data_IF_988867160913
#
_entry.id   IF_988867160913
#
_cell.length_a   1.000
_cell.length_b   1.000
_cell.length_c   1.000
_cell.angle_alpha   90.00
_cell.angle_beta   90.00
_cell.angle_gamma   90.00
#
_symmetry.space_group_name_H-M   'P 1'
#
loop_
_entity.id
_entity.type
_entity.pdbx_description
1 polymer ?
2 non-polymer ?
3 water ?
#
# COMPACT_ATOMS: atom_id res chain seq x y z
N UNK A 1 7.97 -24.59 27.35
CA UNK A 1 8.23 -23.18 26.94
C UNK A 1 8.40 -22.30 28.15
N UNK A 2 8.63 -21.02 27.86
CA UNK A 2 8.89 -20.06 28.90
C UNK A 2 7.63 -19.40 29.57
N UNK A 3 6.49 -19.61 28.98
CA UNK A 3 5.24 -19.07 29.53
C UNK A 3 4.91 -17.79 28.82
N UNK A 4 3.62 -17.48 28.73
CA UNK A 4 3.17 -16.33 27.95
C UNK A 4 3.70 -14.98 28.47
N UNK A 5 3.78 -14.80 29.80
CA UNK A 5 4.22 -13.54 30.37
C UNK A 5 5.65 -13.20 29.92
N UNK A 6 6.55 -14.16 30.09
CA UNK A 6 7.95 -13.99 29.54
C UNK A 6 8.06 -13.87 28.12
N UNK A 7 7.25 -14.66 27.38
CA UNK A 7 7.25 -14.55 25.89
C UNK A 7 6.85 -13.13 25.46
N UNK A 8 5.85 -12.57 26.12
CA UNK A 8 5.37 -11.21 25.83
C UNK A 8 6.43 -10.15 26.11
N UNK A 9 7.01 -10.15 27.31
CA UNK A 9 8.04 -9.18 27.65
C UNK A 9 9.25 -9.30 26.67
N UNK A 10 9.64 -10.53 26.33
CA UNK A 10 10.71 -10.79 25.33
C UNK A 10 10.35 -10.19 23.99
N UNK A 11 9.10 -10.36 23.56
CA UNK A 11 8.61 -9.78 22.32
C UNK A 11 8.62 -8.24 22.37
N UNK A 12 8.16 -7.68 23.50
CA UNK A 12 8.17 -6.22 23.66
C UNK A 12 9.61 -5.66 23.55
N UNK A 13 10.55 -6.31 24.23
CA UNK A 13 11.96 -5.93 24.20
C UNK A 13 12.53 -6.00 22.76
N UNK A 14 12.18 -7.08 22.04
CA UNK A 14 12.61 -7.26 20.66
C UNK A 14 12.05 -6.16 19.76
N UNK A 15 10.76 -5.84 19.88
CA UNK A 15 10.12 -4.74 19.14
C UNK A 15 10.83 -3.41 19.42
N UNK A 16 11.09 -3.12 20.70
CA UNK A 16 11.75 -1.85 21.06
C UNK A 16 13.13 -1.74 20.39
N UNK A 17 13.93 -2.79 20.46
CA UNK A 17 15.26 -2.77 19.87
C UNK A 17 15.25 -2.80 18.35
N UNK A 18 14.53 -3.78 17.80
CA UNK A 18 14.61 -4.08 16.36
C UNK A 18 13.58 -3.47 15.45
N UNK A 19 12.50 -2.96 15.99
CA UNK A 19 11.52 -2.18 15.22
C UNK A 19 11.63 -0.68 15.50
N UNK A 20 11.68 -0.29 16.77
CA UNK A 20 11.73 1.12 17.18
C UNK A 20 13.15 1.71 17.32
N UNK A 21 14.20 0.90 17.24
CA UNK A 21 15.58 1.38 17.35
C UNK A 21 15.98 1.97 18.68
N UNK A 22 15.49 1.39 19.80
CA UNK A 22 15.76 1.87 21.15
C UNK A 22 16.32 0.76 22.02
N UNK A 23 17.23 1.09 22.94
CA UNK A 23 17.78 0.13 23.89
C UNK A 23 16.70 -0.01 24.98
N UNK A 24 16.11 -1.20 25.13
CA UNK A 24 15.05 -1.27 26.15
C UNK A 24 15.55 -1.22 27.59
N UNK A 25 14.89 -0.41 28.42
CA UNK A 25 15.14 -0.34 29.87
C UNK A 25 14.22 -1.44 30.42
N UNK A 26 14.80 -2.60 30.69
CA UNK A 26 14.01 -3.78 31.10
C UNK A 26 13.25 -3.58 32.42
N UNK A 27 13.88 -2.88 33.36
CA UNK A 27 13.24 -2.59 34.64
C UNK A 27 11.98 -1.77 34.40
N UNK A 28 12.06 -0.73 33.58
CA UNK A 28 10.88 0.07 33.25
C UNK A 28 9.85 -0.75 32.48
N UNK A 29 10.30 -1.46 31.46
CA UNK A 29 9.41 -2.29 30.66
C UNK A 29 8.60 -3.27 31.52
N UNK A 30 9.23 -3.88 32.50
CA UNK A 30 8.50 -4.76 33.43
C UNK A 30 7.41 -4.01 34.24
N UNK A 31 7.73 -2.80 34.71
CA UNK A 31 6.78 -1.97 35.47
C UNK A 31 5.58 -1.58 34.59
N UNK A 32 5.86 -1.19 33.33
CA UNK A 32 4.80 -0.84 32.36
C UNK A 32 3.90 -2.06 32.07
N UNK A 33 4.54 -3.22 31.93
CA UNK A 33 3.82 -4.46 31.65
C UNK A 33 2.89 -4.84 32.81
N UNK A 34 3.38 -4.69 34.04
CA UNK A 34 2.54 -4.93 35.23
C UNK A 34 1.29 -4.06 35.17
N UNK A 35 1.45 -2.79 34.84
CA UNK A 35 0.34 -1.86 34.75
C UNK A 35 -0.68 -2.14 33.69
N UNK A 36 -0.24 -2.78 32.59
CA UNK A 36 -1.16 -3.19 31.50
C UNK A 36 -2.06 -4.35 31.88
N UNK A 37 -1.60 -5.24 32.78
CA UNK A 37 -2.41 -6.35 33.34
C UNK A 37 -1.70 -7.68 33.39
N UNK A 38 -2.43 -8.79 33.69
CA UNK A 38 -1.79 -10.15 33.61
C UNK A 38 -1.51 -10.50 32.15
N UNK A 39 -0.61 -11.48 31.92
CA UNK A 39 -0.23 -11.89 30.52
C UNK A 39 -1.49 -12.24 29.71
N UNK A 40 -1.56 -11.71 28.48
CA UNK A 40 -2.70 -11.88 27.60
C UNK A 40 -2.35 -12.90 26.53
N UNK A 41 -3.20 -13.94 26.39
CA UNK A 41 -3.10 -15.01 25.39
C UNK A 41 -3.78 -14.59 24.08
N UNK A 42 -4.79 -13.75 24.16
CA UNK A 42 -5.52 -13.24 23.02
C UNK A 42 -4.79 -12.01 22.47
N UNK A 43 -4.00 -12.22 21.41
CA UNK A 43 -3.23 -11.13 20.73
C UNK A 43 -4.00 -9.85 20.41
N UNK A 44 -5.25 -9.99 19.98
CA UNK A 44 -6.16 -8.86 19.67
C UNK A 44 -6.29 -7.87 20.82
N UNK A 45 -6.37 -8.39 22.05
CA UNK A 45 -6.55 -7.57 23.25
C UNK A 45 -5.30 -6.86 23.74
N UNK A 46 -4.11 -7.30 23.31
CA UNK A 46 -2.83 -6.69 23.76
C UNK A 46 -2.28 -5.63 22.82
N UNK A 47 -2.95 -5.37 21.69
CA UNK A 47 -2.47 -4.42 20.68
C UNK A 47 -3.36 -3.19 20.53
N UNK A 48 -2.73 -2.12 20.01
CA UNK A 48 -3.35 -0.81 19.81
C UNK A 48 -3.58 -0.60 18.31
N UNK A 49 -4.79 -0.17 17.96
CA UNK A 49 -5.12 0.16 16.57
C UNK A 49 -4.63 1.61 16.35
N UNK A 50 -3.45 1.73 15.75
CA UNK A 50 -2.80 3.02 15.49
C UNK A 50 -3.60 4.00 14.65
N UNK A 51 -4.41 3.47 13.73
CA UNK A 51 -5.25 4.29 12.84
C UNK A 51 -6.67 4.58 13.37
N UNK A 52 -6.97 4.25 14.65
CA UNK A 52 -8.29 4.53 15.21
C UNK A 52 -8.25 5.76 16.09
N UNK A 53 -8.90 6.84 15.67
CA UNK A 53 -8.98 8.11 16.40
C UNK A 53 -9.42 7.98 17.84
N UNK A 54 -10.51 7.28 18.09
CA UNK A 54 -11.05 7.11 19.47
C UNK A 54 -10.07 6.38 20.41
N UNK A 55 -9.35 5.41 19.88
CA UNK A 55 -8.40 4.64 20.64
C UNK A 55 -7.21 5.53 21.08
N UNK A 56 -6.78 6.39 20.18
CA UNK A 56 -5.74 7.37 20.49
C UNK A 56 -6.25 8.41 21.48
N UNK A 57 -7.50 8.85 21.35
CA UNK A 57 -8.11 9.78 22.33
C UNK A 57 -8.19 9.16 23.73
N UNK A 58 -8.41 7.84 23.78
CA UNK A 58 -8.49 7.08 25.03
C UNK A 58 -7.11 6.96 25.68
N UNK A 59 -6.07 6.74 24.88
CA UNK A 59 -4.67 6.71 25.41
C UNK A 59 -4.36 8.09 25.96
N UNK A 60 -4.75 9.15 25.27
CA UNK A 60 -4.53 10.50 25.74
C UNK A 60 -5.22 10.77 27.07
N UNK A 61 -6.51 10.45 27.15
CA UNK A 61 -7.28 10.75 28.37
C UNK A 61 -6.95 9.80 29.52
N UNK A 62 -6.93 8.52 29.25
CA UNK A 62 -6.76 7.50 30.32
C UNK A 62 -5.33 7.22 30.71
N UNK A 63 -4.40 7.22 29.76
CA UNK A 63 -3.00 6.94 30.10
C UNK A 63 -2.19 8.23 30.33
N UNK A 64 -2.10 9.11 29.33
CA UNK A 64 -1.27 10.32 29.45
C UNK A 64 -1.76 11.25 30.52
N UNK A 65 -3.04 11.51 30.52
CA UNK A 65 -3.65 12.52 31.41
C UNK A 65 -3.93 11.88 32.81
N UNK A 66 -4.63 10.77 32.81
CA UNK A 66 -5.05 10.14 34.09
C UNK A 66 -3.89 9.45 34.82
N UNK A 67 -3.07 8.67 34.13
CA UNK A 67 -2.00 7.89 34.78
C UNK A 67 -0.65 8.61 34.87
N UNK A 68 -0.12 9.13 33.76
CA UNK A 68 1.14 9.88 33.78
C UNK A 68 0.98 11.29 34.32
N UNK A 69 -0.25 11.78 34.46
CA UNK A 69 -0.51 13.10 35.03
C UNK A 69 -0.24 14.30 34.16
N UNK A 70 -0.18 14.10 32.85
CA UNK A 70 0.11 15.20 31.90
C UNK A 70 -1.11 16.04 31.62
N UNK A 71 -0.88 17.32 31.38
CA UNK A 71 -1.94 18.25 31.09
C UNK A 71 -2.39 18.18 29.63
N UNK A 72 -3.63 18.60 29.37
CA UNK A 72 -4.22 18.62 28.03
C UNK A 72 -3.54 19.68 27.17
N UNK A 73 -2.92 19.23 26.08
CA UNK A 73 -2.26 20.14 25.13
C UNK A 73 -1.95 19.38 23.84
N UNK A 74 -1.62 20.11 22.80
CA UNK A 74 -1.27 19.64 21.38
C UNK A 74 -0.09 18.61 21.60
N UNK A 75 0.81 18.82 22.55
CA UNK A 75 1.96 17.90 22.73
C UNK A 75 1.55 16.44 23.00
N UNK A 76 0.35 16.22 23.56
CA UNK A 76 -0.10 14.84 23.90
C UNK A 76 -0.40 14.00 22.66
N UNK A 77 -1.29 14.48 21.82
CA UNK A 77 -1.55 13.77 20.57
C UNK A 77 -0.30 13.80 19.67
N UNK A 78 0.49 14.86 19.74
CA UNK A 78 1.75 14.92 18.99
C UNK A 78 2.68 13.81 19.39
N UNK A 79 2.76 13.56 20.70
CA UNK A 79 3.57 12.47 21.25
C UNK A 79 3.04 11.10 20.86
N UNK A 80 1.72 10.93 20.89
CA UNK A 80 1.06 9.69 20.49
C UNK A 80 1.36 9.43 18.99
N UNK A 81 1.17 10.45 18.16
CA UNK A 81 1.44 10.33 16.72
C UNK A 81 2.89 9.94 16.46
N UNK A 82 3.82 10.58 17.20
CA UNK A 82 5.26 10.30 17.10
C UNK A 82 5.60 8.84 17.41
N UNK A 83 5.11 8.34 18.54
CA UNK A 83 5.44 6.96 18.93
C UNK A 83 4.79 5.96 17.98
N UNK A 84 3.57 6.24 17.49
CA UNK A 84 2.92 5.33 16.53
C UNK A 84 3.75 5.30 15.21
N UNK A 85 4.22 6.46 14.77
CA UNK A 85 5.07 6.55 13.58
C UNK A 85 6.39 5.80 13.76
N UNK A 86 7.00 5.94 14.94
CA UNK A 86 8.25 5.25 15.29
C UNK A 86 8.05 3.73 15.25
N UNK A 87 6.95 3.24 15.83
CA UNK A 87 6.63 1.80 15.86
C UNK A 87 6.47 1.31 14.40
N UNK A 88 5.85 2.15 13.57
CA UNK A 88 5.78 1.93 12.13
C UNK A 88 4.39 1.81 11.55
N UNK A 89 4.15 2.50 10.44
CA UNK A 89 2.88 2.42 9.70
C UNK A 89 2.55 0.97 9.28
N UNK A 90 3.57 0.22 8.87
CA UNK A 90 3.39 -1.19 8.44
C UNK A 90 3.17 -2.19 9.57
N UNK A 91 3.32 -1.80 10.85
CA UNK A 91 3.18 -2.74 11.96
C UNK A 91 1.71 -2.94 12.34
N UNK A 92 1.20 -4.16 12.16
CA UNK A 92 -0.19 -4.48 12.51
C UNK A 92 -0.37 -5.00 13.94
N UNK A 93 0.73 -5.31 14.63
CA UNK A 93 0.72 -5.73 16.04
C UNK A 93 1.52 -4.74 16.92
N UNK A 94 0.96 -3.55 17.07
CA UNK A 94 1.52 -2.55 17.96
C UNK A 94 1.07 -2.87 19.41
N UNK A 95 1.96 -3.47 20.19
CA UNK A 95 1.63 -3.86 21.54
C UNK A 95 1.43 -2.62 22.43
N UNK A 96 0.33 -2.64 23.19
CA UNK A 96 -0.01 -1.53 23.96
C UNK A 96 1.11 -1.24 25.08
N UNK A 97 1.72 -2.29 25.65
CA UNK A 97 2.84 -2.12 26.59
C UNK A 97 4.01 -1.37 25.93
N UNK A 98 4.29 -1.68 24.66
CA UNK A 98 5.37 -1.02 23.93
C UNK A 98 5.02 0.45 23.69
N UNK A 99 3.78 0.71 23.31
CA UNK A 99 3.31 2.10 23.11
C UNK A 99 3.38 2.90 24.42
N UNK A 100 2.90 2.30 25.50
CA UNK A 100 2.94 2.95 26.84
C UNK A 100 4.38 3.20 27.29
N UNK A 101 5.27 2.25 27.07
CA UNK A 101 6.68 2.39 27.40
C UNK A 101 7.26 3.59 26.64
N UNK A 102 6.99 3.63 25.33
CA UNK A 102 7.54 4.73 24.48
C UNK A 102 6.98 6.09 24.90
N UNK A 103 5.71 6.16 25.22
CA UNK A 103 5.13 7.43 25.68
C UNK A 103 5.74 7.88 27.02
N UNK A 104 5.91 6.93 27.94
CA UNK A 104 6.54 7.23 29.25
C UNK A 104 7.96 7.81 29.07
N UNK A 105 8.77 7.16 28.25
CA UNK A 105 10.08 7.69 27.81
C UNK A 105 10.00 9.08 27.15
N UNK A 106 9.08 9.20 26.20
CA UNK A 106 8.95 10.43 25.39
C UNK A 106 8.64 11.65 26.22
N UNK A 107 7.81 11.48 27.24
CA UNK A 107 7.44 12.54 28.15
C UNK A 107 8.30 12.61 29.43
N UNK A 108 9.32 11.77 29.59
CA UNK A 108 10.17 11.80 30.76
C UNK A 108 9.50 11.48 32.08
N UNK A 109 8.55 10.54 32.04
CA UNK A 109 7.70 10.17 33.18
C UNK A 109 8.03 8.80 33.77
N UNK A 110 9.25 8.34 33.58
CA UNK A 110 9.70 7.01 34.09
C UNK A 110 9.51 6.88 35.60
N UNK A 111 9.83 7.94 36.34
CA UNK A 111 9.76 7.91 37.82
C UNK A 111 8.35 7.68 38.39
N UNK A 112 7.29 7.92 37.63
CA UNK A 112 5.93 7.63 38.11
C UNK A 112 5.71 6.12 38.38
N UNK A 113 6.42 5.26 37.66
CA UNK A 113 6.35 3.80 37.86
C UNK A 113 7.14 3.32 39.09
N UNK A 114 8.01 4.17 39.65
CA UNK A 114 8.80 3.83 40.86
C UNK A 114 10.13 3.16 40.54
N UNK B 1 9.36 1.26 4.57
CA UNK B 1 8.17 0.40 4.84
C UNK B 1 7.70 -0.30 3.57
N UNK B 2 6.57 -1.01 3.67
CA UNK B 2 6.03 -1.77 2.51
C UNK B 2 5.14 -0.96 1.54
N UNK B 3 4.81 0.29 1.89
CA UNK B 3 4.01 1.15 1.01
C UNK B 3 2.54 1.05 1.39
N UNK B 4 1.78 2.10 1.07
CA UNK B 4 0.37 2.17 1.48
C UNK B 4 -0.49 1.05 0.88
N UNK B 5 -0.28 0.69 -0.39
CA UNK B 5 -1.11 -0.34 -1.04
C UNK B 5 -1.04 -1.66 -0.29
N UNK B 6 0.22 -2.08 -0.01
CA UNK B 6 0.42 -3.34 0.83
C UNK B 6 -0.04 -3.21 2.18
N UNK B 7 0.19 -2.05 2.81
CA UNK B 7 -0.29 -1.84 4.21
C UNK B 7 -1.82 -1.94 4.25
N UNK B 8 -2.51 -1.38 3.27
CA UNK B 8 -3.98 -1.46 3.20
C UNK B 8 -4.47 -2.89 3.02
N UNK B 9 -3.95 -3.62 2.03
CA UNK B 9 -4.38 -5.00 1.81
C UNK B 9 -4.12 -5.85 3.07
N UNK B 10 -2.97 -5.65 3.70
CA UNK B 10 -2.62 -6.34 4.96
C UNK B 10 -3.62 -6.02 6.06
N UNK B 11 -4.02 -4.75 6.15
CA UNK B 11 -5.03 -4.36 7.14
C UNK B 11 -6.39 -4.98 6.82
N UNK B 12 -6.79 -4.98 5.54
CA UNK B 12 -8.05 -5.58 5.12
C UNK B 12 -8.12 -7.06 5.50
N UNK B 13 -7.03 -7.79 5.21
CA UNK B 13 -6.92 -9.18 5.54
C UNK B 13 -6.99 -9.42 7.05
N UNK B 14 -6.29 -8.57 7.82
CA UNK B 14 -6.32 -8.66 9.28
C UNK B 14 -7.74 -8.41 9.79
N UNK B 15 -8.43 -7.37 9.28
CA UNK B 15 -9.84 -7.11 9.60
C UNK B 15 -10.75 -8.29 9.31
N UNK B 16 -10.61 -8.86 8.13
CA UNK B 16 -11.43 -10.03 7.72
C UNK B 16 -11.20 -11.21 8.70
N UNK B 17 -9.96 -11.51 9.02
CA UNK B 17 -9.66 -12.63 9.89
C UNK B 17 -9.99 -12.40 11.37
N UNK B 18 -9.54 -11.28 11.89
CA UNK B 18 -9.61 -10.97 13.33
C UNK B 18 -10.78 -10.15 13.84
N UNK B 19 -11.48 -9.42 12.97
CA UNK B 19 -12.68 -8.71 13.34
C UNK B 19 -13.94 -9.42 12.86
N UNK B 20 -13.94 -9.82 11.59
CA UNK B 20 -15.09 -10.47 10.95
C UNK B 20 -15.13 -11.99 11.15
N UNK B 21 -14.02 -12.62 11.58
CA UNK B 21 -13.97 -14.06 11.78
C UNK B 21 -14.03 -14.87 10.50
N UNK B 22 -13.41 -14.38 9.41
CA UNK B 22 -13.45 -15.02 8.10
C UNK B 22 -12.05 -15.33 7.59
N UNK B 23 -11.88 -16.41 6.83
CA UNK B 23 -10.58 -16.73 6.22
C UNK B 23 -10.56 -15.93 4.91
N UNK B 24 -9.63 -14.96 4.78
CA UNK B 24 -9.65 -14.19 3.55
C UNK B 24 -9.17 -14.93 2.30
N UNK B 25 -9.89 -14.73 1.20
CA UNK B 25 -9.49 -15.20 -0.14
C UNK B 25 -8.67 -14.01 -0.64
N UNK B 26 -7.35 -14.15 -0.61
CA UNK B 26 -6.45 -13.06 -0.95
C UNK B 26 -6.52 -12.65 -2.41
N UNK B 27 -6.70 -13.63 -3.31
CA UNK B 27 -6.85 -13.34 -4.75
C UNK B 27 -8.07 -12.45 -4.94
N UNK B 28 -9.20 -12.81 -4.32
CA UNK B 28 -10.41 -11.99 -4.45
C UNK B 28 -10.21 -10.63 -3.81
N UNK B 29 -9.65 -10.60 -2.60
CA UNK B 29 -9.42 -9.31 -1.91
C UNK B 29 -8.56 -8.35 -2.74
N UNK B 30 -7.53 -8.88 -3.40
CA UNK B 30 -6.69 -8.07 -4.32
C UNK B 30 -7.51 -7.51 -5.50
N UNK B 31 -8.46 -8.31 -6.01
CA UNK B 31 -9.33 -7.84 -7.11
C UNK B 31 -10.26 -6.76 -6.63
N UNK B 32 -10.87 -6.98 -5.47
CA UNK B 32 -11.77 -5.97 -4.88
C UNK B 32 -11.02 -4.65 -4.61
N UNK B 33 -9.80 -4.76 -4.13
CA UNK B 33 -8.96 -3.59 -3.84
C UNK B 33 -8.65 -2.81 -5.10
N UNK B 34 -8.30 -3.50 -6.18
CA UNK B 34 -8.11 -2.86 -7.50
C UNK B 34 -9.33 -2.05 -7.91
N UNK B 35 -10.51 -2.66 -7.78
CA UNK B 35 -11.77 -2.00 -8.10
C UNK B 35 -12.04 -0.75 -7.32
N UNK B 36 -11.57 -0.70 -6.07
CA UNK B 36 -11.67 0.50 -5.22
C UNK B 36 -10.76 1.65 -5.66
N UNK B 37 -9.68 1.36 -6.40
CA UNK B 37 -8.81 2.39 -7.00
C UNK B 37 -7.37 2.34 -6.53
N UNK B 38 -6.56 3.40 -6.82
CA UNK B 38 -5.16 3.45 -6.28
C UNK B 38 -5.20 3.54 -4.75
N UNK B 39 -4.07 3.24 -4.10
CA UNK B 39 -4.00 3.27 -2.59
C UNK B 39 -4.40 4.66 -2.09
N UNK B 40 -5.13 4.66 -0.97
CA UNK B 40 -5.70 5.84 -0.37
C UNK B 40 -4.88 6.11 0.89
N UNK B 41 -4.32 7.32 1.01
CA UNK B 41 -3.58 7.79 2.19
C UNK B 41 -4.54 8.47 3.17
N UNK B 42 -5.62 9.05 2.64
CA UNK B 42 -6.63 9.69 3.45
C UNK B 42 -7.64 8.65 3.97
N UNK B 43 -7.46 8.25 5.23
CA UNK B 43 -8.35 7.25 5.90
C UNK B 43 -9.85 7.49 5.73
N UNK B 44 -10.25 8.76 5.81
CA UNK B 44 -11.66 9.19 5.66
C UNK B 44 -12.28 8.76 4.33
N UNK B 45 -11.48 8.76 3.26
CA UNK B 45 -11.97 8.41 1.92
C UNK B 45 -12.05 6.91 1.67
N UNK B 46 -11.37 6.08 2.48
CA UNK B 46 -11.38 4.62 2.26
C UNK B 46 -12.42 3.85 3.12
N UNK B 47 -13.17 4.55 3.98
CA UNK B 47 -14.11 3.91 4.91
C UNK B 47 -15.58 4.22 4.62
N UNK B 48 -16.47 3.34 5.07
CA UNK B 48 -17.92 3.45 4.87
C UNK B 48 -18.58 3.87 6.19
N UNK B 49 -19.48 4.86 6.11
CA UNK B 49 -20.27 5.30 7.27
C UNK B 49 -21.42 4.28 7.40
N UNK B 50 -21.24 3.30 8.28
CA UNK B 50 -22.21 2.22 8.50
C UNK B 50 -23.59 2.66 8.93
N UNK B 51 -23.68 3.82 9.60
CA UNK B 51 -24.96 4.39 10.07
C UNK B 51 -25.57 5.45 9.12
N UNK B 52 -25.06 5.61 7.89
CA UNK B 52 -25.60 6.61 6.97
C UNK B 52 -26.50 5.96 5.93
N UNK B 53 -27.82 6.25 6.01
CA UNK B 53 -28.83 5.65 5.12
C UNK B 53 -28.50 5.88 3.66
N UNK B 54 -28.18 7.10 3.28
CA UNK B 54 -27.87 7.40 1.85
C UNK B 54 -26.65 6.63 1.30
N UNK B 55 -25.60 6.48 2.13
CA UNK B 55 -24.39 5.70 1.79
C UNK B 55 -24.74 4.24 1.49
N UNK B 56 -25.59 3.66 2.35
CA UNK B 56 -26.03 2.28 2.17
C UNK B 56 -26.96 2.13 0.94
N UNK B 57 -27.84 3.11 0.68
CA UNK B 57 -28.68 3.10 -0.54
C UNK B 57 -27.83 3.16 -1.82
N UNK B 58 -26.70 3.89 -1.78
CA UNK B 58 -25.76 4.01 -2.90
C UNK B 58 -25.01 2.69 -3.13
N UNK B 59 -24.62 2.00 -2.05
CA UNK B 59 -24.01 0.65 -2.17
C UNK B 59 -25.03 -0.29 -2.81
N UNK B 60 -26.29 -0.26 -2.37
CA UNK B 60 -27.34 -1.11 -2.94
C UNK B 60 -27.54 -0.82 -4.43
N UNK B 61 -27.73 0.45 -4.77
CA UNK B 61 -28.04 0.82 -6.17
C UNK B 61 -26.87 0.61 -7.15
N UNK B 62 -25.69 1.06 -6.77
CA UNK B 62 -24.53 1.05 -7.67
C UNK B 62 -23.67 -0.20 -7.59
N UNK B 63 -23.48 -0.74 -6.39
CA UNK B 63 -22.65 -1.94 -6.26
C UNK B 63 -23.51 -3.20 -6.41
N UNK B 64 -24.54 -3.39 -5.58
CA UNK B 64 -25.33 -4.63 -5.62
C UNK B 64 -26.21 -4.80 -6.85
N UNK B 65 -26.95 -3.75 -7.22
CA UNK B 65 -27.84 -3.83 -8.37
C UNK B 65 -27.10 -3.69 -9.70
N UNK B 66 -26.31 -2.65 -9.85
CA UNK B 66 -25.65 -2.37 -11.12
C UNK B 66 -24.43 -3.26 -11.36
N UNK B 67 -23.51 -3.35 -10.39
CA UNK B 67 -22.28 -4.14 -10.58
C UNK B 67 -22.45 -5.65 -10.37
N UNK B 68 -23.11 -6.07 -9.29
CA UNK B 68 -23.36 -7.50 -9.05
C UNK B 68 -24.60 -8.07 -9.78
N UNK B 69 -25.47 -7.22 -10.33
CA UNK B 69 -26.63 -7.70 -11.05
C UNK B 69 -27.76 -8.32 -10.25
N UNK B 70 -27.89 -7.92 -8.99
CA UNK B 70 -28.90 -8.49 -8.09
C UNK B 70 -30.26 -7.79 -8.28
N UNK B 71 -31.34 -8.52 -7.98
CA UNK B 71 -32.70 -8.00 -8.11
C UNK B 71 -33.04 -7.16 -6.90
N UNK B 72 -33.63 -5.98 -7.14
CA UNK B 72 -34.06 -5.07 -6.03
C UNK B 72 -35.05 -5.86 -5.19
N UNK B 73 -34.68 -6.05 -3.93
CA UNK B 73 -35.42 -6.89 -3.00
C UNK B 73 -34.88 -6.67 -1.60
N UNK B 74 -35.60 -7.13 -0.59
CA UNK B 74 -35.26 -6.94 0.91
C UNK B 74 -33.81 -7.57 1.09
N UNK B 75 -33.45 -8.62 0.35
CA UNK B 75 -32.13 -9.29 0.53
C UNK B 75 -30.94 -8.34 0.38
N UNK B 76 -31.11 -7.27 -0.42
CA UNK B 76 -30.00 -6.33 -0.66
C UNK B 76 -29.63 -5.50 0.56
N UNK B 77 -30.58 -4.78 1.10
CA UNK B 77 -30.33 -4.00 2.32
C UNK B 77 -30.08 -4.96 3.48
N UNK B 78 -30.72 -6.12 3.47
CA UNK B 78 -30.51 -7.17 4.46
C UNK B 78 -29.07 -7.63 4.50
N UNK B 79 -28.49 -7.83 3.30
CA UNK B 79 -27.10 -8.21 3.14
C UNK B 79 -26.16 -7.12 3.61
N UNK B 80 -26.42 -5.86 3.25
CA UNK B 80 -25.60 -4.75 3.70
C UNK B 80 -25.63 -4.66 5.23
N UNK B 81 -26.82 -4.74 5.81
CA UNK B 81 -26.97 -4.68 7.27
C UNK B 81 -26.21 -5.83 7.93
N UNK B 82 -26.28 -7.02 7.36
CA UNK B 82 -25.59 -8.19 7.88
C UNK B 82 -24.06 -8.03 7.90
N UNK B 83 -23.48 -7.53 6.79
CA UNK B 83 -22.03 -7.42 6.75
C UNK B 83 -21.56 -6.29 7.64
N UNK B 84 -22.35 -5.21 7.77
CA UNK B 84 -21.99 -4.11 8.67
C UNK B 84 -22.02 -4.61 10.14
N UNK B 85 -23.03 -5.43 10.48
CA UNK B 85 -23.13 -6.02 11.82
C UNK B 85 -21.95 -6.98 12.09
N UNK B 86 -21.61 -7.80 11.11
CA UNK B 86 -20.44 -8.71 11.19
C UNK B 86 -19.12 -7.93 11.43
N UNK B 87 -18.94 -6.85 10.69
CA UNK B 87 -17.73 -6.02 10.81
C UNK B 87 -17.67 -5.45 12.22
N UNK B 88 -18.82 -5.04 12.74
CA UNK B 88 -19.01 -4.67 14.13
C UNK B 88 -19.53 -3.28 14.31
N UNK B 89 -20.54 -3.15 15.18
CA UNK B 89 -21.11 -1.83 15.53
C UNK B 89 -20.08 -0.90 16.16
N UNK B 90 -19.12 -1.46 16.93
CA UNK B 90 -18.05 -0.65 17.57
C UNK B 90 -16.92 -0.23 16.62
N UNK B 91 -16.89 -0.74 15.37
CA UNK B 91 -15.81 -0.42 14.43
C UNK B 91 -16.02 0.92 13.71
N UNK B 92 -15.15 1.90 13.95
CA UNK B 92 -15.29 3.23 13.34
C UNK B 92 -14.54 3.39 12.01
N UNK B 93 -13.69 2.41 11.65
CA UNK B 93 -12.96 2.37 10.39
C UNK B 93 -13.39 1.13 9.59
N UNK B 94 -14.61 1.16 9.05
CA UNK B 94 -15.11 0.05 8.23
C UNK B 94 -14.63 0.30 6.81
N UNK B 95 -13.56 -0.39 6.39
CA UNK B 95 -12.97 -0.15 5.06
C UNK B 95 -13.91 -0.60 3.97
N UNK B 96 -14.11 0.28 2.97
CA UNK B 96 -15.05 0.01 1.99
C UNK B 96 -14.62 -1.30 1.16
N UNK B 97 -13.31 -1.53 0.97
CA UNK B 97 -12.84 -2.77 0.29
C UNK B 97 -13.29 -4.04 1.05
N UNK B 98 -13.23 -3.97 2.39
CA UNK B 98 -13.66 -5.10 3.22
C UNK B 98 -15.19 -5.29 3.11
N UNK B 99 -15.95 -4.19 3.16
CA UNK B 99 -17.40 -4.25 2.98
C UNK B 99 -17.76 -4.85 1.62
N UNK B 100 -17.11 -4.36 0.56
CA UNK B 100 -17.38 -4.87 -0.82
C UNK B 100 -16.97 -6.33 -0.93
N UNK B 101 -15.86 -6.72 -0.32
CA UNK B 101 -15.45 -8.11 -0.33
C UNK B 101 -16.50 -8.98 0.35
N UNK B 102 -16.94 -8.55 1.52
CA UNK B 102 -17.95 -9.32 2.29
C UNK B 102 -19.28 -9.45 1.50
N UNK B 103 -19.71 -8.39 0.86
CA UNK B 103 -20.94 -8.43 0.05
C UNK B 103 -20.79 -9.38 -1.12
N UNK B 104 -19.64 -9.33 -1.79
CA UNK B 104 -19.37 -10.21 -2.93
C UNK B 104 -19.45 -11.67 -2.52
N UNK B 105 -18.82 -12.00 -1.43
CA UNK B 105 -18.91 -13.33 -0.88
C UNK B 105 -20.35 -13.71 -0.43
N UNK B 106 -20.97 -12.80 0.26
CA UNK B 106 -22.33 -13.03 0.81
C UNK B 106 -23.35 -13.44 -0.25
N UNK B 107 -23.26 -12.80 -1.41
CA UNK B 107 -24.16 -13.08 -2.53
C UNK B 107 -23.61 -14.07 -3.56
N UNK B 108 -22.43 -14.64 -3.34
CA UNK B 108 -21.82 -15.60 -4.25
C UNK B 108 -21.46 -15.03 -5.63
N UNK B 109 -21.09 -13.72 -5.68
CA UNK B 109 -20.82 -12.97 -6.91
C UNK B 109 -19.31 -12.72 -7.17
N UNK B 110 -18.46 -13.59 -6.66
CA UNK B 110 -17.00 -13.48 -6.85
C UNK B 110 -16.61 -13.31 -8.34
N UNK B 111 -17.37 -13.91 -9.25
CA UNK B 111 -17.09 -13.83 -10.70
C UNK B 111 -17.16 -12.46 -11.34
N UNK B 112 -17.89 -11.49 -10.78
CA UNK B 112 -17.93 -10.12 -11.35
C UNK B 112 -16.52 -9.45 -11.36
N UNK B 113 -15.61 -9.93 -10.51
CA UNK B 113 -14.22 -9.47 -10.44
C UNK B 113 -13.27 -10.10 -11.44
N UNK B 114 -13.74 -11.06 -12.24
CA UNK B 114 -12.88 -11.70 -13.26
C UNK B 114 -11.87 -12.65 -12.63
N UNK C 1 33.86 -3.98 17.32
CA UNK C 1 32.59 -4.00 16.53
C UNK C 1 31.58 -2.97 17.02
N UNK C 2 30.56 -2.72 16.18
CA UNK C 2 29.46 -1.77 16.47
C UNK C 2 28.05 -2.43 16.38
N UNK C 3 27.97 -3.74 16.71
CA UNK C 3 26.72 -4.49 16.76
C UNK C 3 25.91 -4.50 15.47
N UNK C 4 24.64 -4.07 15.58
CA UNK C 4 23.72 -4.07 14.43
C UNK C 4 24.19 -3.21 13.26
N UNK C 5 24.86 -2.09 13.54
CA UNK C 5 25.35 -1.21 12.46
C UNK C 5 26.25 -1.96 11.47
N UNK C 6 27.14 -2.81 11.98
CA UNK C 6 28.07 -3.56 11.13
C UNK C 6 27.32 -4.58 10.29
N UNK C 7 26.29 -5.22 10.86
CA UNK C 7 25.47 -6.18 10.10
C UNK C 7 24.69 -5.48 8.97
N UNK C 8 24.15 -4.31 9.27
CA UNK C 8 23.43 -3.51 8.26
C UNK C 8 24.38 -3.08 7.14
N UNK C 9 25.56 -2.56 7.48
CA UNK C 9 26.58 -2.13 6.32
C UNK C 9 26.90 -3.35 5.57
N UNK C 10 27.11 -4.52 6.20
CA UNK C 10 27.41 -5.75 5.46
C UNK C 10 26.26 -6.10 4.49
N UNK C 11 25.02 -5.97 4.99
CA UNK C 11 23.86 -6.26 4.17
C UNK C 11 23.75 -5.28 2.97
N UNK C 12 24.03 -4.02 3.25
CA UNK C 12 23.96 -3.00 2.19
C UNK C 12 24.99 -3.28 1.11
N UNK C 13 26.21 -3.59 1.53
CA UNK C 13 27.29 -3.92 0.60
C UNK C 13 26.95 -5.17 -0.23
N UNK C 14 26.35 -6.18 0.40
CA UNK C 14 25.94 -7.40 -0.31
C UNK C 14 24.85 -7.12 -1.33
N UNK C 15 23.85 -6.31 -0.97
CA UNK C 15 22.79 -5.93 -1.89
C UNK C 15 23.36 -5.15 -3.08
N UNK C 16 24.27 -4.24 -2.83
CA UNK C 16 24.90 -3.47 -3.94
C UNK C 16 25.60 -4.36 -4.94
N UNK C 17 26.36 -5.31 -4.43
CA UNK C 17 27.06 -6.28 -5.29
C UNK C 17 26.11 -7.28 -5.96
N UNK C 18 25.29 -7.96 -5.18
CA UNK C 18 24.48 -9.12 -5.64
C UNK C 18 23.07 -8.85 -6.12
N UNK C 19 22.52 -7.71 -5.78
CA UNK C 19 21.19 -7.28 -6.26
C UNK C 19 21.25 -6.08 -7.20
N UNK C 20 22.26 -5.22 -7.07
CA UNK C 20 22.37 -4.02 -7.92
C UNK C 20 23.48 -4.06 -8.94
N UNK C 21 24.33 -5.09 -8.90
CA UNK C 21 25.46 -5.24 -9.84
C UNK C 21 26.52 -4.17 -9.79
N UNK C 22 26.78 -3.62 -8.60
CA UNK C 22 27.80 -2.59 -8.38
C UNK C 22 28.89 -2.99 -7.42
N UNK C 23 30.12 -2.53 -7.61
CA UNK C 23 31.21 -2.73 -6.65
C UNK C 23 31.04 -1.62 -5.62
N UNK C 24 30.73 -1.97 -4.35
CA UNK C 24 30.50 -0.91 -3.37
C UNK C 24 31.75 -0.13 -2.98
N UNK C 25 31.61 1.20 -2.92
CA UNK C 25 32.66 2.11 -2.42
C UNK C 25 32.33 2.17 -0.94
N UNK C 26 33.05 1.41 -0.16
CA UNK C 26 32.73 1.30 1.26
C UNK C 26 32.80 2.60 2.02
N UNK C 27 33.78 3.45 1.71
CA UNK C 27 33.92 4.76 2.36
C UNK C 27 32.69 5.60 2.12
N UNK C 28 32.23 5.64 0.89
CA UNK C 28 31.01 6.39 0.54
C UNK C 28 29.81 5.72 1.19
N UNK C 29 29.72 4.40 1.13
CA UNK C 29 28.56 3.69 1.71
C UNK C 29 28.47 3.99 3.21
N UNK C 30 29.61 3.97 3.89
CA UNK C 30 29.64 4.31 5.33
C UNK C 30 29.15 5.75 5.59
N UNK C 31 29.55 6.72 4.74
CA UNK C 31 29.09 8.11 4.87
C UNK C 31 27.59 8.24 4.58
N UNK C 32 27.09 7.55 3.55
CA UNK C 32 25.68 7.62 3.21
C UNK C 32 24.84 7.04 4.36
N UNK C 33 25.29 5.91 4.88
CA UNK C 33 24.64 5.22 5.98
C UNK C 33 24.55 6.11 7.24
N UNK C 34 25.66 6.76 7.58
CA UNK C 34 25.69 7.67 8.70
C UNK C 34 24.72 8.84 8.47
N UNK C 35 24.67 9.38 7.25
CA UNK C 35 23.76 10.46 6.90
C UNK C 35 22.30 10.08 7.03
N UNK C 36 21.98 8.78 6.98
CA UNK C 36 20.59 8.31 7.18
C UNK C 36 20.15 8.46 8.65
N UNK C 37 21.11 8.50 9.58
CA UNK C 37 20.82 8.69 10.98
C UNK C 37 20.13 7.50 11.59
N UNK C 38 19.14 7.74 12.48
CA UNK C 38 18.48 6.62 13.17
C UNK C 38 17.51 5.81 12.30
N UNK C 39 17.14 6.30 11.11
CA UNK C 39 16.28 5.58 10.17
C UNK C 39 16.73 4.14 9.93
N UNK C 40 18.05 3.95 9.90
CA UNK C 40 18.60 2.62 9.62
C UNK C 40 18.23 1.58 10.66
N UNK C 41 18.04 2.00 11.91
CA UNK C 41 17.68 1.09 13.03
C UNK C 41 16.17 0.95 13.23
N UNK C 42 15.39 1.75 12.51
CA UNK C 42 13.95 1.76 12.59
C UNK C 42 13.38 0.93 11.45
N UNK C 43 12.61 -0.12 11.76
CA UNK C 43 12.08 -1.05 10.73
C UNK C 43 11.43 -0.37 9.54
N UNK C 44 10.39 0.42 9.77
CA UNK C 44 9.68 1.09 8.66
C UNK C 44 10.53 2.13 7.95
N UNK C 45 11.28 2.94 8.70
CA UNK C 45 12.11 3.97 8.10
C UNK C 45 13.33 3.40 7.36
N UNK C 46 13.75 2.16 7.67
CA UNK C 46 14.96 1.59 7.06
C UNK C 46 14.84 1.13 5.61
N UNK C 47 13.62 0.94 5.11
CA UNK C 47 13.40 0.49 3.73
C UNK C 47 12.52 1.48 2.98
N UNK C 48 12.55 1.34 1.67
CA UNK C 48 11.83 2.19 0.74
C UNK C 48 10.80 1.36 0.01
N UNK C 49 9.55 1.87 -0.03
CA UNK C 49 8.44 1.27 -0.77
C UNK C 49 8.59 1.82 -2.20
N UNK C 50 9.19 1.01 -3.05
CA UNK C 50 9.48 1.39 -4.44
C UNK C 50 8.33 1.81 -5.35
N UNK C 51 7.13 1.35 -5.04
CA UNK C 51 5.96 1.68 -5.83
C UNK C 51 4.99 2.64 -5.10
N UNK C 52 5.40 3.20 -3.94
CA UNK C 52 4.55 4.10 -3.17
C UNK C 52 4.83 5.53 -3.61
N UNK C 53 3.83 6.20 -4.17
CA UNK C 53 4.04 7.56 -4.71
C UNK C 53 4.52 8.54 -3.67
N UNK C 54 3.96 8.49 -2.47
CA UNK C 54 4.37 9.39 -1.37
C UNK C 54 5.84 9.20 -0.99
N UNK C 55 6.26 7.95 -0.84
CA UNK C 55 7.66 7.63 -0.54
C UNK C 55 8.61 8.26 -1.58
N UNK C 56 8.29 8.07 -2.85
CA UNK C 56 9.15 8.55 -3.94
C UNK C 56 9.20 10.08 -4.01
N UNK C 57 8.05 10.73 -3.81
CA UNK C 57 8.04 12.21 -3.78
C UNK C 57 8.85 12.76 -2.61
N UNK C 58 8.84 12.06 -1.48
CA UNK C 58 9.59 12.45 -0.30
C UNK C 58 11.10 12.25 -0.54
N UNK C 59 11.49 11.15 -1.17
CA UNK C 59 12.91 10.94 -1.53
C UNK C 59 13.37 12.07 -2.46
N UNK C 60 12.55 12.41 -3.45
CA UNK C 60 12.85 13.51 -4.37
C UNK C 60 13.02 14.83 -3.63
N UNK C 61 12.04 15.21 -2.83
CA UNK C 61 12.08 16.52 -2.16
C UNK C 61 13.12 16.62 -1.03
N UNK C 62 13.24 15.60 -0.20
CA UNK C 62 14.12 15.64 0.97
C UNK C 62 15.55 15.13 0.70
N UNK C 63 15.68 14.09 -0.09
CA UNK C 63 17.01 13.56 -0.32
C UNK C 63 17.65 14.20 -1.55
N UNK C 64 17.01 14.08 -2.70
CA UNK C 64 17.62 14.61 -3.94
C UNK C 64 17.74 16.12 -3.93
N UNK C 65 16.64 16.80 -3.57
CA UNK C 65 16.64 18.25 -3.58
C UNK C 65 17.29 18.85 -2.34
N UNK C 66 16.81 18.56 -1.15
CA UNK C 66 17.35 19.19 0.07
C UNK C 66 18.73 18.70 0.43
N UNK C 67 18.94 17.38 0.53
CA UNK C 67 20.24 16.86 0.94
C UNK C 67 21.32 16.95 -0.16
N UNK C 68 21.05 16.43 -1.36
CA UNK C 68 22.06 16.46 -2.45
C UNK C 68 22.13 17.81 -3.17
N UNK C 69 21.13 18.67 -2.99
CA UNK C 69 21.14 19.98 -3.62
C UNK C 69 20.80 20.00 -5.10
N UNK C 70 20.13 18.96 -5.61
CA UNK C 70 19.71 18.91 -7.00
C UNK C 70 18.49 19.82 -7.21
N UNK C 71 18.51 20.56 -8.32
CA UNK C 71 17.37 21.39 -8.70
C UNK C 71 16.24 20.48 -9.18
N UNK C 72 15.00 20.94 -9.06
CA UNK C 72 13.85 20.16 -9.52
C UNK C 72 13.89 20.05 -11.07
N UNK C 73 13.81 18.82 -11.56
CA UNK C 73 13.76 18.48 -12.98
C UNK C 73 13.23 17.06 -13.17
N UNK C 74 12.83 16.73 -14.39
CA UNK C 74 12.31 15.41 -14.72
C UNK C 74 13.32 14.29 -14.45
N UNK C 75 14.62 14.61 -14.56
CA UNK C 75 15.67 13.63 -14.29
C UNK C 75 15.61 13.03 -12.87
N UNK C 76 15.03 13.79 -11.91
CA UNK C 76 15.01 13.37 -10.52
C UNK C 76 14.17 12.13 -10.34
N UNK C 77 12.88 12.20 -10.71
CA UNK C 77 12.02 11.04 -10.63
C UNK C 77 12.50 9.93 -11.59
N UNK C 78 13.04 10.29 -12.76
CA UNK C 78 13.64 9.31 -13.69
C UNK C 78 14.75 8.49 -13.01
N UNK C 79 15.59 9.19 -12.23
CA UNK C 79 16.69 8.54 -11.50
C UNK C 79 16.19 7.62 -10.40
N UNK C 80 15.19 8.08 -9.65
CA UNK C 80 14.53 7.27 -8.65
C UNK C 80 13.98 5.98 -9.26
N UNK C 81 13.23 6.11 -10.34
CA UNK C 81 12.68 4.91 -11.01
C UNK C 81 13.77 3.96 -11.50
N UNK C 82 14.85 4.53 -12.04
CA UNK C 82 16.00 3.77 -12.55
C UNK C 82 16.64 2.94 -11.43
N UNK C 83 16.91 3.58 -10.30
CA UNK C 83 17.61 2.88 -9.38
C UNK C 83 16.64 1.78 -8.57
N UNK C 84 15.32 2.02 -8.52
CA UNK C 84 14.40 1.03 -7.99
C UNK C 84 14.38 -0.16 -8.96
N UNK C 85 14.37 0.09 -10.27
CA UNK C 85 14.39 -0.97 -11.30
C UNK C 85 15.68 -1.80 -11.16
N UNK C 86 16.80 -1.12 -10.92
CA UNK C 86 18.12 -1.76 -10.71
C UNK C 86 18.13 -2.67 -9.46
N UNK C 87 17.54 -2.20 -8.36
CA UNK C 87 17.49 -2.96 -7.14
C UNK C 87 16.63 -4.22 -7.35
N UNK C 88 15.53 -4.04 -8.08
CA UNK C 88 14.56 -5.10 -8.36
C UNK C 88 13.23 -4.60 -7.86
N UNK C 89 12.29 -4.34 -8.77
CA UNK C 89 11.00 -3.76 -8.41
C UNK C 89 10.23 -4.63 -7.39
N UNK C 90 10.41 -5.94 -7.46
CA UNK C 90 9.76 -6.89 -6.55
C UNK C 90 10.58 -7.23 -5.30
N UNK C 91 11.74 -6.59 -5.08
CA UNK C 91 12.54 -6.79 -3.88
C UNK C 91 11.74 -6.29 -2.69
N UNK C 92 11.51 -7.15 -1.71
CA UNK C 92 10.74 -6.76 -0.52
C UNK C 92 11.50 -5.81 0.43
N UNK C 93 12.83 -5.93 0.51
CA UNK C 93 13.64 -5.13 1.41
C UNK C 93 14.64 -4.25 0.65
N UNK C 94 14.13 -3.14 0.15
CA UNK C 94 14.97 -2.15 -0.52
C UNK C 94 15.45 -1.17 0.54
N UNK C 95 16.66 -1.36 1.02
CA UNK C 95 17.19 -0.54 2.10
C UNK C 95 17.40 0.90 1.64
N UNK C 96 16.95 1.82 2.49
CA UNK C 96 17.07 3.26 2.22
C UNK C 96 18.52 3.65 1.97
N UNK C 97 19.44 3.12 2.81
CA UNK C 97 20.83 3.46 2.64
C UNK C 97 21.37 3.05 1.24
N UNK C 98 20.93 1.88 0.76
CA UNK C 98 21.30 1.37 -0.57
C UNK C 98 20.70 2.23 -1.69
N UNK C 99 19.43 2.57 -1.57
CA UNK C 99 18.76 3.45 -2.54
C UNK C 99 19.48 4.83 -2.57
N UNK C 100 19.75 5.38 -1.40
CA UNK C 100 20.42 6.71 -1.29
C UNK C 100 21.87 6.66 -1.86
N UNK C 101 22.58 5.57 -1.60
CA UNK C 101 23.91 5.38 -2.20
C UNK C 101 23.79 5.38 -3.72
N UNK C 102 22.86 4.58 -4.23
CA UNK C 102 22.65 4.49 -5.68
C UNK C 102 22.28 5.82 -6.31
N UNK C 103 21.40 6.59 -5.64
CA UNK C 103 20.99 7.93 -6.14
C UNK C 103 22.17 8.88 -6.14
N UNK C 104 23.01 8.82 -5.09
CA UNK C 104 24.18 9.68 -4.99
C UNK C 104 25.11 9.42 -6.17
N UNK C 105 25.38 8.15 -6.46
CA UNK C 105 26.20 7.78 -7.61
C UNK C 105 25.51 8.12 -8.94
N UNK C 106 24.19 7.88 -9.01
CA UNK C 106 23.44 8.09 -10.27
C UNK C 106 23.54 9.54 -10.76
N UNK C 107 23.45 10.47 -9.83
CA UNK C 107 23.53 11.89 -10.11
C UNK C 107 24.91 12.53 -9.99
N UNK C 108 25.93 11.74 -9.71
CA UNK C 108 27.30 12.28 -9.59
C UNK C 108 27.44 13.27 -8.44
N UNK C 109 26.76 13.01 -7.34
CA UNK C 109 26.70 13.88 -6.16
C UNK C 109 27.51 13.38 -4.97
N UNK C 110 28.57 12.63 -5.25
CA UNK C 110 29.46 12.16 -4.18
C UNK C 110 30.09 13.30 -3.36
N UNK C 111 30.27 14.47 -4.03
CA UNK C 111 30.83 15.66 -3.37
C UNK C 111 30.10 16.02 -2.06
N UNK C 112 28.80 15.74 -1.99
CA UNK C 112 27.96 16.04 -0.82
C UNK C 112 28.48 15.39 0.47
N UNK C 113 29.13 14.23 0.33
CA UNK C 113 29.64 13.48 1.46
C UNK C 113 31.09 13.79 1.79
N UNK C 114 31.73 14.68 1.03
CA UNK C 114 33.07 15.18 1.34
C UNK C 114 34.17 14.20 1.08
N UNK D 1 -14.20 21.50 -24.44
CA UNK D 1 -13.40 20.31 -24.90
C UNK D 1 -12.04 20.20 -24.21
N UNK D 2 -11.32 19.12 -24.53
CA UNK D 2 -9.98 18.83 -23.99
C UNK D 2 -8.94 18.57 -25.11
N UNK D 3 -9.12 19.27 -26.26
CA UNK D 3 -8.19 19.22 -27.40
C UNK D 3 -7.96 17.85 -27.99
N UNK D 4 -6.67 17.46 -28.09
CA UNK D 4 -6.27 16.20 -28.72
C UNK D 4 -6.84 14.96 -28.02
N UNK D 5 -7.01 15.01 -26.70
CA UNK D 5 -7.58 13.88 -25.95
C UNK D 5 -8.95 13.50 -26.50
N UNK D 6 -9.79 14.50 -26.78
CA UNK D 6 -11.13 14.23 -27.32
C UNK D 6 -11.08 13.64 -28.73
N UNK D 7 -10.15 14.11 -29.57
CA UNK D 7 -9.94 13.52 -30.90
C UNK D 7 -9.49 12.06 -30.81
N UNK D 8 -8.61 11.77 -29.86
CA UNK D 8 -8.13 10.41 -29.66
C UNK D 8 -9.24 9.49 -29.16
N UNK D 9 -10.02 9.93 -28.16
CA UNK D 9 -11.24 9.01 -27.69
C UNK D 9 -12.13 8.85 -28.82
N UNK D 10 -12.43 9.87 -29.63
CA UNK D 10 -13.32 9.70 -30.79
C UNK D 10 -12.74 8.64 -31.74
N UNK D 11 -11.43 8.73 -32.02
CA UNK D 11 -10.77 7.73 -32.88
C UNK D 11 -10.87 6.31 -32.28
N UNK D 12 -10.63 6.20 -30.99
CA UNK D 12 -10.73 4.90 -30.32
C UNK D 12 -12.11 4.31 -30.43
N UNK D 13 -13.15 5.15 -30.19
CA UNK D 13 -14.54 4.71 -30.29
C UNK D 13 -14.88 4.28 -31.73
N UNK D 14 -14.39 5.04 -32.73
CA UNK D 14 -14.64 4.72 -34.13
C UNK D 14 -13.98 3.39 -34.47
N UNK D 15 -12.74 3.19 -34.02
CA UNK D 15 -12.04 1.92 -34.24
C UNK D 15 -12.78 0.74 -33.63
N UNK D 16 -13.24 0.91 -32.39
CA UNK D 16 -14.01 -0.18 -31.73
C UNK D 16 -15.25 -0.57 -32.53
N UNK D 17 -15.98 0.44 -33.01
CA UNK D 17 -17.18 0.17 -33.81
C UNK D 17 -16.90 -0.36 -35.21
N UNK D 18 -16.06 0.34 -35.96
CA UNK D 18 -15.83 0.08 -37.38
C UNK D 18 -14.70 -0.84 -37.76
N UNK D 19 -13.76 -1.09 -36.86
CA UNK D 19 -12.67 -2.07 -37.09
C UNK D 19 -12.81 -3.30 -36.22
N UNK D 20 -13.37 -3.17 -35.01
CA UNK D 20 -13.45 -4.28 -34.07
C UNK D 20 -14.83 -4.89 -33.91
N UNK D 21 -15.85 -4.25 -34.51
CA UNK D 21 -17.22 -4.74 -34.43
C UNK D 21 -17.89 -4.71 -33.08
N UNK D 22 -17.50 -3.75 -32.23
CA UNK D 22 -18.01 -3.66 -30.85
C UNK D 22 -18.70 -2.34 -30.60
N UNK D 23 -19.74 -2.35 -29.77
CA UNK D 23 -20.42 -1.14 -29.34
C UNK D 23 -19.56 -0.62 -28.16
N UNK D 24 -18.89 0.53 -28.31
CA UNK D 24 -18.03 0.99 -27.22
C UNK D 24 -18.80 1.47 -25.96
N UNK D 25 -18.29 1.06 -24.79
CA UNK D 25 -18.75 1.53 -23.48
C UNK D 25 -17.84 2.74 -23.25
N UNK D 26 -18.38 3.92 -23.49
CA UNK D 26 -17.63 5.16 -23.39
C UNK D 26 -17.05 5.42 -22.00
N UNK D 27 -17.84 5.15 -20.96
CA UNK D 27 -17.36 5.32 -19.58
C UNK D 27 -16.11 4.43 -19.35
N UNK D 28 -16.17 3.18 -19.77
CA UNK D 28 -15.04 2.26 -19.61
C UNK D 28 -13.88 2.72 -20.50
N UNK D 29 -14.17 3.08 -21.74
CA UNK D 29 -13.14 3.52 -22.68
C UNK D 29 -12.37 4.75 -22.14
N UNK D 30 -13.09 5.71 -21.58
CA UNK D 30 -12.47 6.89 -20.98
C UNK D 30 -11.54 6.49 -19.80
N UNK D 31 -11.97 5.52 -18.97
CA UNK D 31 -11.16 5.04 -17.84
C UNK D 31 -9.90 4.30 -18.32
N UNK D 32 -10.05 3.46 -19.36
CA UNK D 32 -8.92 2.73 -19.95
C UNK D 32 -7.90 3.72 -20.53
N UNK D 33 -8.41 4.72 -21.25
CA UNK D 33 -7.59 5.77 -21.85
C UNK D 33 -6.82 6.56 -20.80
N UNK D 34 -7.50 6.95 -19.72
CA UNK D 34 -6.87 7.66 -18.62
C UNK D 34 -5.76 6.78 -17.97
N UNK D 35 -6.02 5.48 -17.83
CA UNK D 35 -5.05 4.53 -17.29
C UNK D 35 -3.80 4.36 -18.11
N UNK D 36 -3.89 4.64 -19.42
CA UNK D 36 -2.72 4.59 -20.32
C UNK D 36 -1.75 5.76 -20.07
N UNK D 37 -2.21 6.81 -19.38
CA UNK D 37 -1.36 7.92 -19.01
C UNK D 37 -0.86 8.70 -20.18
N UNK D 38 0.41 9.15 -20.12
CA UNK D 38 0.97 9.97 -21.23
C UNK D 38 1.24 9.20 -22.51
N UNK D 39 1.25 7.86 -22.47
CA UNK D 39 1.42 7.02 -23.64
C UNK D 39 0.52 7.41 -24.82
N UNK D 40 -0.71 7.86 -24.53
CA UNK D 40 -1.65 8.20 -25.62
C UNK D 40 -1.19 9.38 -26.47
N UNK D 41 -0.39 10.28 -25.89
CA UNK D 41 0.10 11.49 -26.60
C UNK D 41 1.44 11.28 -27.27
N UNK D 42 2.10 10.19 -26.95
CA UNK D 42 3.39 9.84 -27.50
C UNK D 42 3.19 8.95 -28.74
N UNK D 43 3.73 9.35 -29.89
CA UNK D 43 3.52 8.61 -31.15
C UNK D 43 3.81 7.13 -31.07
N UNK D 44 5.02 6.77 -30.65
CA UNK D 44 5.42 5.36 -30.58
C UNK D 44 4.73 4.59 -29.48
N UNK D 45 4.50 5.23 -28.33
CA UNK D 45 3.84 4.55 -27.21
C UNK D 45 2.33 4.39 -27.44
N UNK D 46 1.75 5.20 -28.34
CA UNK D 46 0.30 5.21 -28.55
C UNK D 46 -0.27 4.01 -29.30
N UNK D 47 0.58 3.30 -30.07
CA UNK D 47 0.15 2.17 -30.87
C UNK D 47 0.90 0.91 -30.49
N UNK D 48 0.31 -0.20 -30.89
CA UNK D 48 0.82 -1.54 -30.61
C UNK D 48 1.23 -2.20 -31.91
N UNK D 49 2.48 -2.69 -31.93
CA UNK D 49 3.02 -3.45 -33.04
C UNK D 49 2.54 -4.89 -32.80
N UNK D 50 1.48 -5.25 -33.50
CA UNK D 50 0.80 -6.54 -33.32
C UNK D 50 1.55 -7.82 -33.53
N UNK D 51 2.64 -7.79 -34.31
CA UNK D 51 3.46 -8.95 -34.60
C UNK D 51 4.89 -8.84 -34.01
N UNK D 52 5.09 -7.93 -33.04
CA UNK D 52 6.38 -7.70 -32.42
C UNK D 52 6.36 -8.48 -31.11
N UNK D 53 7.25 -9.45 -30.99
CA UNK D 53 7.24 -10.37 -29.83
C UNK D 53 7.45 -9.63 -28.52
N UNK D 54 8.37 -8.66 -28.50
CA UNK D 54 8.67 -7.85 -27.31
C UNK D 54 7.47 -7.06 -26.84
N UNK D 55 6.83 -6.38 -27.78
CA UNK D 55 5.60 -5.62 -27.50
C UNK D 55 4.56 -6.51 -26.83
N UNK D 56 4.31 -7.69 -27.41
CA UNK D 56 3.27 -8.56 -26.88
C UNK D 56 3.59 -9.11 -25.50
N UNK D 57 4.87 -9.48 -25.28
CA UNK D 57 5.29 -9.92 -23.93
C UNK D 57 5.17 -8.81 -22.90
N UNK D 58 5.41 -7.57 -23.31
CA UNK D 58 5.30 -6.44 -22.41
C UNK D 58 3.83 -6.20 -22.06
N UNK D 59 2.96 -6.28 -23.05
CA UNK D 59 1.49 -6.17 -22.78
C UNK D 59 1.03 -7.22 -21.78
N UNK D 60 1.48 -8.46 -21.97
CA UNK D 60 1.14 -9.55 -21.06
C UNK D 60 1.64 -9.26 -19.64
N UNK D 61 2.93 -8.95 -19.51
CA UNK D 61 3.51 -8.76 -18.16
C UNK D 61 3.04 -7.48 -17.45
N UNK D 62 2.96 -6.37 -18.16
CA UNK D 62 2.63 -5.07 -17.56
C UNK D 62 1.13 -4.77 -17.53
N UNK D 63 0.42 -5.07 -18.59
CA UNK D 63 -1.00 -4.77 -18.61
C UNK D 63 -1.83 -5.92 -18.07
N UNK D 64 -1.72 -7.10 -18.66
CA UNK D 64 -2.56 -8.22 -18.20
C UNK D 64 -2.27 -8.69 -16.78
N UNK D 65 -0.96 -8.87 -16.48
CA UNK D 65 -0.55 -9.39 -15.17
C UNK D 65 -0.53 -8.30 -14.12
N UNK D 66 0.25 -7.23 -14.32
CA UNK D 66 0.38 -6.18 -13.31
C UNK D 66 -0.87 -5.31 -13.17
N UNK D 67 -1.37 -4.73 -14.25
CA UNK D 67 -2.53 -3.82 -14.16
C UNK D 67 -3.86 -4.52 -13.91
N UNK D 68 -4.20 -5.53 -14.73
CA UNK D 68 -5.47 -6.23 -14.55
C UNK D 68 -5.43 -7.29 -13.45
N UNK D 69 -4.24 -7.70 -13.00
CA UNK D 69 -4.12 -8.70 -11.94
C UNK D 69 -4.35 -10.12 -12.38
N UNK D 70 -4.25 -10.41 -13.69
CA UNK D 70 -4.43 -11.78 -14.17
C UNK D 70 -3.20 -12.61 -13.87
N UNK D 71 -3.45 -13.87 -13.45
CA UNK D 71 -2.39 -14.84 -13.20
C UNK D 71 -1.77 -15.26 -14.55
N UNK D 72 -0.50 -15.64 -14.55
CA UNK D 72 0.16 -16.09 -15.78
C UNK D 72 -0.46 -17.43 -16.22
N UNK D 73 -0.92 -17.48 -17.45
CA UNK D 73 -1.40 -18.71 -18.07
C UNK D 73 -1.36 -18.55 -19.59
N UNK D 74 -1.51 -19.66 -20.30
CA UNK D 74 -1.54 -19.69 -21.78
C UNK D 74 -2.66 -18.82 -22.38
N UNK D 75 -3.78 -18.71 -21.65
CA UNK D 75 -4.91 -17.88 -22.08
C UNK D 75 -4.53 -16.41 -22.29
N UNK D 76 -3.48 -15.94 -21.59
CA UNK D 76 -3.06 -14.53 -21.72
C UNK D 76 -2.59 -14.18 -23.11
N UNK D 77 -1.59 -14.90 -23.62
CA UNK D 77 -1.12 -14.65 -25.00
C UNK D 77 -2.18 -14.98 -26.04
N UNK D 78 -3.00 -15.99 -25.76
CA UNK D 78 -4.13 -16.35 -26.62
C UNK D 78 -5.09 -15.17 -26.80
N UNK D 79 -5.37 -14.46 -25.70
CA UNK D 79 -6.26 -13.30 -25.72
C UNK D 79 -5.65 -12.15 -26.49
N UNK D 80 -4.35 -11.92 -26.28
CA UNK D 80 -3.62 -10.90 -27.01
C UNK D 80 -3.70 -11.16 -28.52
N UNK D 81 -3.43 -12.39 -28.92
CA UNK D 81 -3.54 -12.77 -30.34
C UNK D 81 -4.96 -12.60 -30.90
N UNK D 82 -5.97 -12.97 -30.10
CA UNK D 82 -7.37 -12.84 -30.48
C UNK D 82 -7.77 -11.38 -30.73
N UNK D 83 -7.37 -10.49 -29.82
CA UNK D 83 -7.78 -9.23 -29.94
C UNK D 83 -6.98 -8.41 -31.14
N UNK D 84 -5.71 -8.77 -31.39
CA UNK D 84 -4.97 -8.28 -32.53
C UNK D 84 -5.66 -8.75 -33.82
N UNK D 85 -6.10 -10.01 -33.87
CA UNK D 85 -6.86 -10.51 -35.03
C UNK D 85 -8.16 -9.75 -35.28
N UNK D 86 -8.90 -9.49 -34.21
CA UNK D 86 -10.17 -8.72 -34.26
C UNK D 86 -9.94 -7.32 -34.80
N UNK D 87 -8.86 -6.68 -34.36
CA UNK D 87 -8.54 -5.33 -34.79
C UNK D 87 -8.14 -5.32 -36.29
N UNK D 88 -7.35 -6.32 -36.68
CA UNK D 88 -6.89 -6.49 -38.06
C UNK D 88 -5.38 -6.56 -37.99
N UNK D 89 -4.82 -7.74 -38.29
CA UNK D 89 -3.38 -7.96 -38.18
C UNK D 89 -2.60 -6.97 -39.03
N UNK D 90 -3.14 -6.57 -40.18
CA UNK D 90 -2.51 -5.61 -41.07
C UNK D 90 -2.90 -4.13 -40.82
N UNK D 91 -3.62 -3.84 -39.74
CA UNK D 91 -3.96 -2.45 -39.37
C UNK D 91 -2.68 -1.73 -38.98
N UNK D 92 -2.40 -0.61 -39.63
CA UNK D 92 -1.17 0.18 -39.34
C UNK D 92 -1.19 0.85 -37.97
N UNK D 93 -2.35 1.34 -37.55
CA UNK D 93 -2.51 2.06 -36.27
C UNK D 93 -3.43 1.33 -35.30
N UNK D 94 -2.86 0.34 -34.63
CA UNK D 94 -3.58 -0.36 -33.56
C UNK D 94 -3.34 0.42 -32.27
N UNK D 95 -4.30 1.24 -31.88
CA UNK D 95 -4.13 2.08 -30.70
C UNK D 95 -4.07 1.25 -29.42
N UNK D 96 -3.09 1.56 -28.57
CA UNK D 96 -2.91 0.86 -27.29
C UNK D 96 -4.17 0.91 -26.46
N UNK D 97 -4.80 2.07 -26.38
CA UNK D 97 -6.03 2.18 -25.60
C UNK D 97 -7.13 1.25 -26.10
N UNK D 98 -7.25 1.10 -27.42
CA UNK D 98 -8.23 0.20 -28.03
C UNK D 98 -7.89 -1.27 -27.70
N UNK D 99 -6.62 -1.64 -27.87
CA UNK D 99 -6.17 -2.99 -27.52
C UNK D 99 -6.41 -3.29 -26.03
N UNK D 100 -6.09 -2.34 -25.17
CA UNK D 100 -6.30 -2.50 -23.74
C UNK D 100 -7.77 -2.60 -23.37
N UNK D 101 -8.62 -1.81 -24.01
CA UNK D 101 -10.06 -1.89 -23.81
C UNK D 101 -10.55 -3.31 -24.19
N UNK D 102 -10.16 -3.76 -25.36
CA UNK D 102 -10.53 -5.10 -25.82
C UNK D 102 -10.07 -6.22 -24.91
N UNK D 103 -8.85 -6.12 -24.41
CA UNK D 103 -8.30 -7.12 -23.48
C UNK D 103 -9.07 -7.10 -22.17
N UNK D 104 -9.38 -5.92 -21.66
CA UNK D 104 -10.17 -5.80 -20.43
C UNK D 104 -11.52 -6.54 -20.56
N UNK D 105 -12.20 -6.32 -21.68
CA UNK D 105 -13.48 -7.02 -21.92
C UNK D 105 -13.29 -8.51 -22.16
N UNK D 106 -12.25 -8.86 -22.91
CA UNK D 106 -11.98 -10.25 -23.29
C UNK D 106 -11.83 -11.15 -22.04
N UNK D 107 -11.18 -10.63 -21.03
CA UNK D 107 -10.91 -11.35 -19.77
C UNK D 107 -11.88 -11.02 -18.65
N UNK D 108 -12.92 -10.23 -18.92
CA UNK D 108 -13.91 -9.90 -17.90
C UNK D 108 -13.32 -9.15 -16.72
N UNK D 109 -12.41 -8.23 -17.00
CA UNK D 109 -11.69 -7.46 -15.98
C UNK D 109 -12.11 -6.00 -15.87
N UNK D 110 -13.36 -5.71 -16.25
CA UNK D 110 -13.88 -4.34 -16.15
C UNK D 110 -13.84 -3.81 -14.72
N UNK D 111 -13.93 -4.69 -13.72
CA UNK D 111 -13.87 -4.32 -12.28
C UNK D 111 -12.61 -3.51 -11.93
N UNK D 112 -11.50 -3.73 -12.65
CA UNK D 112 -10.25 -3.02 -12.42
C UNK D 112 -10.40 -1.49 -12.53
N UNK D 113 -11.35 -1.05 -13.36
CA UNK D 113 -11.58 0.36 -13.61
C UNK D 113 -12.72 0.95 -12.73
N UNK D 114 -13.26 0.17 -11.81
CA UNK D 114 -14.25 0.65 -10.84
C UNK D 114 -15.64 0.88 -11.40
X LIG E 1 -16.61 -1.95 -9.26
X LIG E 1 -16.07 -3.24 -8.88
X LIG E 1 -16.96 -4.36 -9.37
X LIG E 1 -17.06 -4.32 -10.79
X LIG E 1 -17.78 -5.45 -11.31
X LIG E 1 -18.01 -5.37 -12.82
X LIG E 1 -17.66 -4.09 -13.36
X LIG F 1 8.70 -7.78 -22.34
X LIG F 1 9.67 -8.07 -23.34
X LIG F 1 10.72 -6.99 -23.34
X LIG F 1 11.29 -6.91 -22.03
X LIG F 1 12.01 -5.67 -21.81
X LIG F 1 12.57 -5.71 -20.38
X LIG F 1 11.60 -5.20 -19.48
#
# INVERSE_FOLDING_TARGET
GMGKRDDLIAQYADDLRNKCGMEPDMALLEKVTKGCGPAIYNRDASTVAGSDTAELETIKKNFLMKKLGLADSESLMGGIQSVIETYGRSERNKYRAVVYYMLTKHFGKESVYG
GMGKRDDLIAQYADDLRNKCGMEPDMALLEKVTKGCGPAIYNRDASTVAGSDTAELETIKKNFLMKKLGLADSESLMGGIQSVIETYGRSERNKYRAVVYYMLTKHFGKESVYG
GMGKRDDLIAQYADDLRNKCGMEPDMALLEKVTKGCGPAIYNRDASTVAGSDTAELETIKKNFLMKKLGLADSESLMGGIQSVIETYGRSERNKYRAVVYYMLTKHFGKESVYG
GMGKRDDLIAQYADDLRNKCGMEPDMALLEKVTKGCGPAIYNRDASTVAGSDTAELETIKKNFLMKKLGLADSESLMGGIQSVIETYGRSERNKYRAVVYYMLTKHFGKESVYG
PG4 O1 C1 C2 O2 C3 C4 O3
PG4 O1 C1 C2 O2 C3 C4 O3
#
